data_IF_838643013146
#
_entry.id   IF_838643013146
#
_cell.length_a   1.000
_cell.length_b   1.000
_cell.length_c   1.000
_cell.angle_alpha   90.00
_cell.angle_beta   90.00
_cell.angle_gamma   90.00
#
_symmetry.space_group_name_H-M   'P 1'
#
loop_
_entity.id
_entity.type
_entity.pdbx_description
1 polymer ?
#
# COMPACT_ATOMS: atom_id res chain seq x y z
N UNK A 1 -8.70 20.96 9.51
CA UNK A 1 -9.30 20.44 10.39
C UNK A 1 -9.41 19.83 11.09
N UNK A 2 -11.18 19.38 10.85
CA UNK A 2 -12.05 18.54 9.95
C UNK A 2 -11.91 17.16 9.98
N UNK A 3 -10.56 17.16 9.07
CA UNK A 3 -10.45 16.21 8.22
C UNK A 3 -9.10 15.24 9.09
N UNK A 4 -8.53 16.43 10.14
CA UNK A 4 -7.55 15.49 11.10
C UNK A 4 -8.53 15.08 12.17
N UNK A 5 -9.70 15.75 12.79
CA UNK A 5 -10.43 14.94 13.79
C UNK A 5 -11.00 13.82 13.22
N UNK A 6 -11.74 13.88 12.00
CA UNK A 6 -12.20 13.05 11.29
C UNK A 6 -11.85 11.58 11.13
N UNK A 7 -9.92 12.04 10.46
CA UNK A 7 -9.20 11.11 10.36
C UNK A 7 -8.79 10.32 12.10
N UNK A 8 -8.51 10.66 13.07
CA UNK A 8 -8.25 10.11 14.10
C UNK A 8 -9.75 9.29 15.14
N UNK A 9 -11.06 10.13 14.78
CA UNK A 9 -11.98 9.24 15.16
C UNK A 9 -12.50 7.78 14.69
N UNK A 10 -12.16 7.97 12.78
CA UNK A 10 -11.99 6.30 12.08
C UNK A 10 -11.03 5.34 12.78
N UNK A 11 -9.79 6.00 12.69
CA UNK A 11 -8.60 5.15 12.88
C UNK A 11 -8.66 4.32 14.33
N UNK A 12 -9.69 4.50 15.35
CA UNK A 12 -10.42 4.22 16.38
C UNK A 12 -11.56 3.08 16.50
N UNK A 13 -12.54 3.71 15.99
CA UNK A 13 -13.64 3.29 16.46
C UNK A 13 -14.24 2.71 14.81
N UNK A 14 -15.31 2.27 14.42
CA UNK A 14 -15.97 2.40 12.82
C UNK A 14 -16.91 3.61 13.44
N UNK A 15 -17.16 3.91 11.79
CA UNK A 15 -18.00 4.89 11.41
C UNK A 15 -19.28 4.62 12.12
N UNK A 16 -19.69 3.78 12.38
CA UNK A 16 -21.27 4.01 12.85
C UNK A 16 -21.33 3.66 14.59
N UNK A 17 -19.98 3.65 15.03
CA UNK A 17 -20.09 4.19 16.54
C UNK A 17 -19.92 5.43 16.68
N UNK A 18 -20.03 6.00 15.75
CA UNK A 18 -19.57 7.62 15.84
C UNK A 18 -20.35 8.53 14.91
N UNK A 19 -21.60 8.09 14.52
CA UNK A 19 -22.86 8.42 13.42
C UNK A 19 -23.22 9.75 14.73
N UNK A 20 -23.49 9.29 15.39
CA UNK A 20 -24.04 10.60 16.76
C UNK A 20 -22.91 11.93 16.87
N UNK A 21 -21.85 11.86 17.32
CA UNK A 21 -20.91 12.33 16.85
C UNK A 21 -20.61 12.78 16.00
N UNK A 22 -20.82 12.20 14.99
CA UNK A 22 -20.75 13.02 13.28
C UNK A 22 -22.09 13.69 13.22
N UNK A 23 -22.96 13.64 13.35
CA UNK A 23 -24.42 14.50 13.24
C UNK A 23 -23.90 15.70 14.15
N UNK A 24 -23.86 15.82 15.76
CA UNK A 24 -23.53 16.80 16.39
C UNK A 24 -22.32 17.78 15.81
N UNK A 25 -21.46 16.93 14.79
CA UNK A 25 -20.92 18.04 14.42
C UNK A 25 -20.95 18.34 12.98
N UNK A 26 -22.27 18.11 12.81
CA UNK A 26 -22.78 18.27 11.05
C UNK A 26 -21.30 17.70 9.96
N UNK A 27 -20.83 16.08 10.24
CA UNK A 27 -19.54 15.76 9.87
C UNK A 27 -20.37 15.21 8.71
N UNK A 28 -20.01 14.83 7.63
CA UNK A 28 -20.14 14.27 5.89
C UNK A 28 -19.01 12.98 6.47
N UNK A 29 -19.38 11.94 5.70
CA UNK A 29 -19.33 10.94 5.30
C UNK A 29 -18.93 10.34 3.80
N UNK A 30 -17.72 10.56 3.38
CA UNK A 30 -17.34 10.04 1.81
C UNK A 30 -16.81 9.02 1.90
N UNK A 31 -17.64 8.01 0.67
CA UNK A 31 -16.39 6.78 0.46
C UNK A 31 -15.29 7.29 -0.24
N UNK A 32 -14.15 6.20 0.30
CA UNK A 32 -12.40 6.72 -0.17
C UNK A 32 -12.85 6.01 -1.98
N UNK A 33 -12.02 7.70 -2.83
CA UNK A 33 -11.87 7.41 -4.25
C UNK A 33 -10.36 6.56 -4.12
N UNK A 34 -9.70 5.97 -4.40
CA UNK A 34 -8.54 5.24 -4.45
C UNK A 34 -8.53 5.95 -5.56
N UNK A 35 -8.70 6.29 -6.75
CA UNK A 35 -8.39 6.54 -8.38
C UNK A 35 -8.16 7.73 -8.22
N UNK A 36 -9.03 8.97 -8.14
CA UNK A 36 -8.66 10.28 -7.81
C UNK A 36 -7.55 10.70 -6.79
N UNK A 37 -7.35 9.79 -5.41
CA UNK A 37 -5.72 9.98 -4.64
C UNK A 37 -5.22 9.80 -5.67
N UNK A 38 -5.03 8.60 -6.13
CA UNK A 38 -4.22 8.36 -6.94
C UNK A 38 -3.39 9.39 -8.19
N UNK A 39 -4.18 10.26 -9.15
CA UNK A 39 -4.54 11.03 -9.84
C UNK A 39 -3.97 12.31 -8.84
N UNK A 40 -4.59 12.41 -7.84
CA UNK A 40 -3.63 13.88 -7.15
C UNK A 40 -2.61 13.29 -6.65
N UNK A 41 -2.00 12.52 -6.14
CA UNK A 41 -0.84 12.08 -6.11
C UNK A 41 0.51 12.00 -7.37
N UNK A 42 -0.03 11.69 -8.47
CA UNK A 42 0.58 11.59 -9.48
C UNK A 42 0.97 12.99 -9.66
N UNK A 43 0.26 13.97 -9.35
CA UNK A 43 0.34 15.45 -10.00
C UNK A 43 1.12 16.07 -8.98
N UNK A 44 1.14 15.85 -7.60
CA UNK A 44 2.13 16.75 -6.77
C UNK A 44 3.30 15.47 -6.80
N UNK A 45 3.46 14.37 -7.28
CA UNK A 45 4.81 14.05 -7.22
C UNK A 45 5.30 14.45 -8.28
N UNK A 46 4.81 14.82 -9.80
CA UNK A 46 5.25 15.16 -10.97
C UNK A 46 5.51 16.50 -10.80
N UNK A 47 5.10 17.16 -9.88
CA UNK A 47 5.28 18.47 -9.89
C UNK A 47 6.87 18.18 -8.94
N UNK A 48 6.91 17.54 -7.79
CA UNK A 48 8.15 17.86 -7.55
C UNK A 48 9.38 17.28 -8.09
N UNK A 49 8.72 16.08 -8.66
CA UNK A 49 10.38 15.86 -9.97
C UNK A 49 10.60 17.23 -11.07
N UNK A 50 9.31 17.89 -11.38
CA UNK A 50 9.87 18.72 -12.33
C UNK A 50 10.83 19.97 -11.72
N UNK A 51 10.26 20.45 -10.46
CA UNK A 51 10.95 20.83 -9.42
C UNK A 51 12.86 20.40 -9.46
N UNK A 52 13.17 19.39 -8.95
CA UNK A 52 13.81 18.77 -9.33
C UNK A 52 14.77 18.21 -10.35
N UNK A 53 14.48 18.70 -11.31
CA UNK A 53 15.43 17.92 -11.92
C UNK A 53 16.39 17.43 -12.30
N UNK A 54 17.20 16.57 -12.71
CA UNK A 54 18.28 15.85 -12.44
C UNK A 54 18.47 15.02 -11.10
N UNK A 55 17.60 15.47 -10.27
CA UNK A 55 17.60 14.42 -8.83
C UNK A 55 17.61 13.22 -8.96
N UNK A 56 18.05 12.22 -8.26
CA UNK A 56 16.89 10.89 -8.43
C UNK A 56 15.90 11.52 -7.70
N UNK A 57 14.91 10.36 -8.03
CA UNK A 57 13.78 10.25 -6.67
C UNK A 57 13.36 8.89 -6.92
N UNK A 58 12.34 9.00 -5.60
CA UNK A 58 11.56 7.23 -5.69
C UNK A 58 10.51 7.46 -4.75
N UNK A 59 9.57 7.45 -5.86
CA UNK A 59 7.94 7.18 -5.46
C UNK A 59 7.92 5.92 -4.30
N UNK A 60 7.54 6.08 -3.15
CA UNK A 60 7.61 5.40 -1.73
C UNK A 60 6.31 4.83 -2.22
N UNK A 61 5.24 5.24 -1.92
CA UNK A 61 3.81 4.70 -1.55
C UNK A 61 2.61 6.05 -2.61
N UNK A 62 1.81 6.21 -3.01
CA UNK A 62 0.20 6.89 -2.66
C UNK A 62 0.65 8.52 -2.54
N UNK A 63 1.42 8.77 -1.28
CA UNK A 63 1.37 10.22 -0.51
C UNK A 63 2.63 10.43 0.15
N UNK A 64 4.25 9.46 -0.64
CA UNK A 64 5.30 9.69 -0.51
C UNK A 64 6.34 9.32 -1.45
N UNK A 65 7.21 10.05 -1.44
CA UNK A 65 8.05 10.44 -2.06
C UNK A 65 9.62 11.03 -1.75
N UNK A 66 10.80 10.23 -1.96
CA UNK A 66 11.93 10.05 -1.89
C UNK A 66 12.39 11.05 -2.54
N UNK A 67 13.66 11.82 -2.67
CA UNK A 67 14.30 12.47 -3.81
C UNK A 67 16.15 13.13 -2.67
N UNK A 68 16.59 12.59 -3.59
CA UNK A 68 18.27 12.77 -3.09
C UNK A 68 18.47 14.42 -3.43
N UNK A 69 18.86 15.24 -2.25
CA UNK A 69 19.38 16.66 -2.35
C UNK A 69 20.53 16.43 -2.45
N UNK A 70 21.45 15.71 -2.25
CA UNK A 70 23.04 15.69 -2.46
C UNK A 70 23.63 16.73 -3.32
N UNK A 71 22.91 16.74 -4.46
CA UNK A 71 23.42 17.73 -5.59
C UNK A 71 23.32 19.63 -4.46
N UNK A 72 22.20 19.76 -3.86
CA UNK A 72 21.72 21.19 -3.60
C UNK A 72 22.90 21.45 -2.04
N UNK A 73 23.30 20.14 -1.56
CA UNK A 73 23.69 20.27 -0.38
C UNK A 73 25.82 20.63 -0.49
N UNK A 74 26.00 19.95 -1.96
CA UNK A 74 27.33 20.17 -2.16
C UNK A 74 27.34 22.16 -2.93
N UNK A 75 26.53 22.44 -3.39
CA UNK A 75 26.16 24.04 -3.52
C UNK A 75 26.29 24.68 -2.45
N UNK A 76 25.99 24.52 -1.20
CA UNK A 76 25.72 25.47 -0.31
C UNK A 76 24.22 25.88 -0.16
N UNK A 77 23.08 25.27 -1.07
CA UNK A 77 22.02 25.45 -0.77
C UNK A 77 21.15 25.74 0.56
N UNK A 78 20.70 26.79 1.15
CA UNK A 78 20.04 26.85 2.59
C UNK A 78 18.69 25.93 2.02
N UNK A 79 18.56 24.42 3.05
CA UNK A 79 17.84 23.17 2.59
C UNK A 79 16.65 23.83 3.25
N UNK A 80 16.50 24.81 4.24
CA UNK A 80 15.40 24.93 4.83
C UNK A 80 14.52 25.87 4.30
N UNK A 81 15.22 27.06 3.50
CA UNK A 81 14.36 27.26 2.59
C UNK A 81 14.01 27.14 1.47
N UNK A 82 14.92 26.10 0.59
CA UNK A 82 14.63 25.63 -0.42
C UNK A 82 13.19 24.41 -0.54
N UNK A 83 13.51 23.99 0.66
CA UNK A 83 12.13 22.91 1.16
C UNK A 83 10.84 23.78 1.26
N UNK A 84 11.20 25.33 1.50
CA UNK A 84 9.31 26.15 1.85
C UNK A 84 9.13 26.50 0.55
N UNK A 85 10.02 26.75 -0.43
CA UNK A 85 9.64 26.93 -1.75
C UNK A 85 8.92 26.08 -2.22
N UNK A 86 9.71 25.11 -2.44
CA UNK A 86 9.01 23.82 -2.82
C UNK A 86 7.59 23.14 -2.49
N UNK A 87 7.76 23.35 -1.26
CA UNK A 87 6.76 22.89 -0.41
C UNK A 87 5.41 23.79 -0.76
N UNK A 88 5.27 25.23 -1.17
CA UNK A 88 4.92 26.26 -1.60
C UNK A 88 4.25 26.30 -3.24
N UNK A 89 5.23 26.19 -4.38
CA UNK A 89 4.84 25.50 -5.73
C UNK A 89 4.30 24.02 -5.28
N UNK A 90 3.98 23.31 -4.83
CA UNK A 90 3.52 22.16 -4.72
C UNK A 90 2.12 22.51 -4.68
N UNK A 91 1.50 23.21 -3.32
CA UNK A 91 0.73 23.73 -3.14
C UNK A 91 0.13 24.75 -4.25
N UNK A 92 1.07 25.31 -4.79
CA UNK A 92 0.49 26.73 -5.60
C UNK A 92 -0.12 25.22 -7.16
N UNK A 93 0.46 24.49 -7.36
CA UNK A 93 0.15 23.96 -8.87
C UNK A 93 -0.66 22.30 -8.46
N UNK A 94 -0.77 21.83 -7.22
CA UNK A 94 -1.47 20.90 -6.89
C UNK A 94 -3.17 21.35 -5.80
N UNK A 95 -2.82 22.50 -5.42
CA UNK A 95 -3.88 22.41 -3.91
C UNK A 95 -3.56 21.52 -3.30
N UNK A 96 -2.91 20.65 -2.51
CA UNK A 96 -2.48 20.10 -1.86
C UNK A 96 -1.16 20.57 -0.90
N UNK A 97 -1.56 20.62 0.86
CA UNK A 97 -0.28 21.03 1.39
C UNK A 97 0.50 19.46 1.61
N UNK A 98 1.89 19.87 1.44
CA UNK A 98 2.48 18.68 1.75
C UNK A 98 4.06 18.59 2.67
N UNK A 99 3.96 17.99 3.52
CA UNK A 99 5.47 17.76 4.83
C UNK A 99 6.59 17.50 4.09
N UNK A 100 7.13 18.18 4.42
CA UNK A 100 9.00 17.67 3.95
C UNK A 100 9.90 17.39 5.48
N UNK A 101 10.87 16.41 5.27
CA UNK A 101 11.61 16.07 5.99
C UNK A 101 12.88 15.15 5.13
N UNK A 102 14.25 16.59 5.82
CA UNK A 102 15.51 15.65 5.22
C UNK A 102 16.48 15.30 6.35
N UNK A 103 17.19 13.95 5.87
CA UNK A 103 18.07 13.97 6.63
C UNK A 103 18.98 12.66 6.09
N UNK A 104 20.34 12.71 6.78
CA UNK A 104 21.31 12.09 5.79
C UNK A 104 21.16 10.70 5.52
N UNK A 105 20.02 9.58 5.66
CA UNK A 105 19.27 8.60 5.75
C UNK A 105 17.87 8.15 5.63
N UNK A 106 17.41 7.75 4.44
CA UNK A 106 15.99 7.23 4.43
C UNK A 106 15.47 7.23 5.77
N UNK A 107 15.50 6.77 6.43
CA UNK A 107 15.16 6.34 8.37
C UNK A 107 15.01 8.04 8.85
N UNK A 108 16.01 8.92 8.77
CA UNK A 108 16.29 10.02 9.23
C UNK A 108 15.93 11.32 8.21
N UNK A 109 15.38 10.73 7.05
CA UNK A 109 14.31 11.85 6.48
C UNK A 109 12.78 11.89 6.99
N UNK A 110 12.46 10.49 7.35
CA UNK A 110 11.22 9.97 7.84
C UNK A 110 10.85 10.88 9.22
N UNK A 111 12.16 10.46 9.90
CA UNK A 111 11.97 11.06 11.53
C UNK A 111 12.00 12.89 10.95
N UNK A 112 12.36 13.45 10.20
CA UNK A 112 12.69 14.89 10.18
C UNK A 112 11.04 15.24 9.74
N UNK A 113 10.42 14.08 8.57
CA UNK A 113 9.13 14.44 8.05
C UNK A 113 8.25 14.15 9.89
N UNK A 114 8.32 13.39 10.26
CA UNK A 114 7.60 13.09 11.21
C UNK A 114 7.44 14.20 12.08
N UNK A 115 8.48 14.62 12.36
CA UNK A 115 8.93 15.94 13.80
C UNK A 115 8.48 17.56 12.94
N UNK A 116 8.43 17.50 11.53
CA UNK A 116 7.71 18.28 10.78
C UNK A 116 6.34 18.96 11.42
N UNK A 117 5.55 17.41 11.62
CA UNK A 117 4.33 17.43 11.60
C UNK A 117 4.07 17.59 13.15
N UNK A 118 4.30 16.92 14.19
CA UNK A 118 4.16 16.87 15.53
C UNK A 118 4.95 17.42 16.65
N UNK A 119 6.22 18.13 15.88
CA UNK A 119 6.41 18.79 17.31
C UNK A 119 6.35 20.42 16.85
N UNK A 120 6.41 21.16 17.72
CA UNK A 120 6.17 22.95 18.20
C UNK A 120 7.07 23.41 17.02
N UNK A 121 6.57 24.37 16.37
CA UNK A 121 7.75 24.96 15.68
C UNK A 121 8.32 24.83 14.24
N UNK A 122 8.11 23.43 13.59
CA UNK A 122 8.20 23.32 12.48
C UNK A 122 7.54 23.51 11.00
N UNK A 123 6.43 23.57 11.67
CA UNK A 123 5.18 23.82 10.69
C UNK A 123 5.11 23.21 9.44
N UNK A 124 5.16 21.84 9.55
CA UNK A 124 5.27 20.62 8.63
C UNK A 124 6.73 20.89 7.74
N UNK A 125 7.40 21.19 8.15
CA UNK A 125 8.81 20.92 7.58
C UNK A 125 10.05 20.84 8.88
N UNK A 126 11.31 19.84 8.21
CA UNK A 126 12.60 19.95 9.43
C UNK A 126 13.69 19.34 8.26
N UNK A 127 14.21 19.95 8.91
CA UNK A 127 15.90 19.24 8.08
C UNK A 127 17.12 19.03 9.14
N UNK A 128 17.10 17.39 9.54
CA UNK A 128 17.74 16.83 10.55
C UNK A 128 19.34 16.86 9.97
N UNK A 129 19.95 17.56 10.10
CA UNK A 129 21.69 17.58 9.46
C UNK A 129 22.36 17.60 10.68
N UNK A 130 22.08 18.08 12.03
CA UNK A 130 23.24 18.39 13.18
C UNK A 130 22.69 16.79 13.96
N UNK A 131 23.47 16.52 14.22
CA UNK A 131 23.64 15.50 15.48
C UNK A 131 23.21 15.85 16.84
N UNK A 132 23.15 17.14 17.65
CA UNK A 132 22.04 17.01 18.44
C UNK A 132 20.96 17.68 18.38
N UNK A 133 20.52 18.13 17.43
CA UNK A 133 19.09 18.36 16.79
C UNK A 133 18.35 16.94 16.48
N UNK A 134 19.05 16.48 16.14
CA UNK A 134 19.19 14.36 15.79
C UNK A 134 18.56 14.07 16.81
N UNK A 135 19.33 14.23 17.79
CA UNK A 135 18.97 13.19 19.19
C UNK A 135 17.93 13.88 19.86
N UNK A 136 17.82 15.05 19.83
CA UNK A 136 17.01 15.54 20.64
C UNK A 136 15.45 15.41 19.85
N UNK A 137 15.43 15.24 18.78
CA UNK A 137 13.92 14.86 18.33
C UNK A 137 13.85 12.93 18.08
N UNK A 138 14.97 12.14 18.25
CA UNK A 138 14.49 10.89 18.55
C UNK A 138 14.32 10.63 20.07
N UNK A 139 14.71 11.75 21.36
CA UNK A 139 14.40 11.70 22.55
C UNK A 139 12.74 11.53 22.41
N UNK A 140 11.98 11.95 21.60
CA UNK A 140 10.61 12.55 22.04
C UNK A 140 9.79 11.57 21.14
N UNK A 141 10.62 11.06 19.75
CA UNK A 141 10.06 10.34 18.84
C UNK A 141 9.36 8.62 19.80
N UNK A 142 8.54 8.25 19.94
CA UNK A 142 8.24 7.07 20.51
C UNK A 142 9.05 5.74 19.21
N UNK A 143 9.42 4.92 19.43
CA UNK A 143 10.01 3.86 19.12
C UNK A 143 9.46 3.12 17.92
N UNK A 144 7.59 2.85 18.37
CA UNK A 144 6.88 2.24 17.34
C UNK A 144 6.50 3.35 16.14
N UNK A 145 6.80 4.40 16.03
CA UNK A 145 6.88 5.49 14.95
C UNK A 145 7.95 5.61 13.92
N UNK A 146 9.00 5.17 14.36
CA UNK A 146 9.63 5.06 13.65
C UNK A 146 9.81 4.11 12.43
N UNK A 147 10.37 4.28 10.88
CA UNK A 147 10.10 3.83 9.67
C UNK A 147 10.39 1.81 10.08
N UNK A 148 9.85 1.38 9.11
CA UNK A 148 10.14 -0.30 9.32
C UNK A 148 10.02 -0.77 11.01
N UNK A 149 9.51 -0.20 11.89
CA UNK A 149 8.96 -0.84 13.36
C UNK A 149 7.74 -0.82 13.23
N UNK A 150 6.92 -2.28 12.69
CA UNK A 150 5.77 -2.52 13.11
C UNK A 150 5.56 -2.66 14.67
N UNK A 151 3.84 -3.24 15.01
CA UNK A 151 3.46 -3.30 16.03
C UNK A 151 4.11 -4.55 17.05
N UNK A 152 4.65 -5.69 16.10
CA UNK A 152 5.25 -6.42 16.57
C UNK A 152 6.58 -6.21 17.49
N UNK A 153 7.19 -5.50 16.48
CA UNK A 153 8.63 -5.26 16.78
C UNK A 153 8.44 -4.05 18.24
N UNK A 154 7.79 -3.33 17.78
CA UNK A 154 7.35 -2.13 18.83
C UNK A 154 6.95 -2.88 20.30
N UNK A 155 6.36 -3.80 20.36
CA UNK A 155 5.92 -4.63 22.08
C UNK A 155 7.15 -5.47 22.11
N UNK A 156 8.18 -5.81 21.18
CA UNK A 156 9.32 -6.38 21.92
C UNK A 156 10.28 -5.23 22.50
N UNK A 157 10.69 -4.73 21.29
CA UNK A 157 11.44 -3.55 21.78
C UNK A 157 10.81 -2.90 23.37
N UNK A 158 9.62 -2.55 23.52
CA UNK A 158 8.91 -1.99 25.06
C UNK A 158 9.31 -2.94 25.92
N UNK A 159 9.48 -4.14 25.73
CA UNK A 159 9.59 -5.02 26.35
C UNK A 159 10.81 -5.23 26.78
N UNK A 160 12.35 -4.62 26.30
CA UNK A 160 13.84 -4.41 26.48
C UNK A 160 13.66 -3.31 27.30
N UNK A 161 12.79 -2.37 27.56
CA UNK A 161 12.94 -1.16 27.75
C UNK A 161 13.33 0.16 26.73
N UNK A 162 12.79 -0.40 25.56
CA UNK A 162 13.26 0.49 24.39
C UNK A 162 12.00 1.33 24.24
N UNK A 163 11.54 2.55 24.45
CA UNK A 163 10.27 3.17 24.13
C UNK A 163 10.50 3.89 23.27
N UNK A 164 11.71 4.96 22.95
CA UNK A 164 11.95 5.54 21.82
C UNK A 164 12.90 5.46 21.40
N UNK A 165 13.22 6.62 20.16
CA UNK A 165 14.06 5.96 18.72
C UNK A 165 15.57 6.76 19.21
N UNK A 166 15.66 7.24 20.28
CA UNK A 166 17.33 7.64 20.19
C UNK A 166 17.50 6.04 21.64
N UNK A 167 16.82 5.64 22.36
CA UNK A 167 17.05 4.27 22.50
C UNK A 167 17.48 3.20 21.96
N UNK A 168 16.52 3.18 20.62
CA UNK A 168 16.86 2.40 19.18
C UNK A 168 18.17 2.39 18.91
N UNK A 169 18.66 3.92 18.63
CA UNK A 169 19.66 4.61 17.46
C UNK A 169 21.40 3.64 18.77
N UNK A 170 20.65 3.67 20.02
CA UNK A 170 21.93 3.38 20.86
C UNK A 170 22.33 2.35 21.15
N UNK A 171 21.69 1.03 20.56
CA UNK A 171 21.33 -0.28 20.37
C UNK A 171 22.50 -1.03 19.44
N UNK A 172 23.11 -1.65 19.60
CA UNK A 172 23.95 -2.65 18.96
C UNK A 172 23.34 -3.37 17.37
N UNK A 173 23.71 -2.83 16.23
CA UNK A 173 23.18 -3.50 14.76
C UNK A 173 23.02 -4.80 14.90
N UNK A 174 24.41 -5.42 15.08
CA UNK A 174 24.76 -6.78 14.69
C UNK A 174 24.40 -7.72 15.98
N UNK A 175 24.15 -6.77 16.70
CA UNK A 175 23.38 -7.95 18.28
C UNK A 175 21.64 -7.86 17.72
N UNK A 176 21.15 -6.88 17.61
CA UNK A 176 20.22 -6.80 17.40
C UNK A 176 19.69 -7.80 15.97
N UNK A 177 20.60 -7.78 14.38
CA UNK A 177 20.02 -8.25 13.54
C UNK A 177 20.11 -10.34 13.48
N UNK A 178 20.86 -10.32 14.59
CA UNK A 178 21.24 -12.02 15.11
C UNK A 178 19.52 -11.92 15.93
N UNK A 179 19.29 -11.64 17.06
CA UNK A 179 18.11 -11.29 17.83
C UNK A 179 17.14 -11.29 16.92
N UNK A 180 16.25 -10.29 15.99
CA UNK A 180 15.28 -10.50 15.02
C UNK A 180 15.63 -10.22 13.82
N UNK A 181 15.95 -9.23 13.30
CA UNK A 181 16.45 -9.14 11.73
C UNK A 181 17.43 -8.31 11.30
N UNK A 182 17.58 -8.35 10.10
CA UNK A 182 18.52 -7.45 9.26
C UNK A 182 17.90 -6.38 8.97
N UNK A 183 16.63 -6.10 9.15
CA UNK A 183 15.75 -5.08 8.99
C UNK A 183 15.78 -4.06 9.74
N UNK A 184 15.71 -5.04 11.57
CA UNK A 184 16.18 -3.77 12.70
C UNK A 184 17.05 -3.18 12.66
N UNK A 185 18.55 -3.84 12.31
CA UNK A 185 19.91 -3.63 12.02
C UNK A 185 19.74 -2.70 11.06
N UNK A 186 19.23 -3.19 9.86
CA UNK A 186 19.22 -1.73 8.96
C UNK A 186 18.70 -0.14 9.84
N UNK A 187 17.58 -0.45 10.52
CA UNK A 187 16.84 0.50 10.96
C UNK A 187 17.95 1.13 11.93
N UNK A 188 18.65 0.56 13.08
CA UNK A 188 19.62 1.31 14.01
C UNK A 188 20.72 1.56 13.32
N UNK A 189 20.90 1.31 12.29
CA UNK A 189 22.41 1.65 11.07
C UNK A 189 22.30 3.26 10.43
N UNK A 190 20.76 3.27 10.27
CA UNK A 190 20.28 4.58 9.35
C UNK A 190 19.76 5.66 10.08
N UNK A 191 19.34 5.58 11.72
CA UNK A 191 19.39 6.04 12.55
C UNK A 191 20.82 7.25 13.36
N UNK A 192 21.85 6.11 13.15
CA UNK A 192 23.38 6.64 13.32
C UNK A 192 24.11 7.22 12.25
N UNK A 193 22.91 7.76 10.88
CA UNK A 193 23.27 8.29 9.76
C UNK A 193 23.99 7.42 8.80
N UNK A 194 24.42 6.02 9.01
CA UNK A 194 25.39 5.18 7.85
C UNK A 194 23.89 4.91 6.92
N UNK A 195 23.53 5.15 5.64
CA UNK A 195 22.67 4.94 4.82
C UNK A 195 23.51 3.42 3.97
N UNK A 196 22.07 2.68 4.92
CA UNK A 196 22.39 0.96 4.28
C UNK A 196 20.74 0.75 3.26
N UNK A 197 20.01 1.51 3.37
CA UNK A 197 18.81 1.50 2.66
C UNK A 197 18.84 1.94 1.33
N UNK A 198 18.74 1.81 0.20
CA UNK A 198 18.50 2.17 -1.10
C UNK A 198 17.77 2.00 -1.58
N UNK A 199 16.83 3.40 -2.76
CA UNK A 199 15.82 3.33 -3.70
C UNK A 199 16.11 2.86 -4.91
N UNK A 200 15.67 1.88 -5.90
CA UNK A 200 15.70 1.73 -7.25
C UNK A 200 15.00 2.38 -7.99
N UNK A 201 15.00 3.43 -8.83
CA UNK A 201 14.45 3.98 -9.84
C UNK A 201 13.40 2.62 -10.52
N UNK A 202 13.92 1.28 -10.51
CA UNK A 202 13.16 0.40 -10.90
C UNK A 202 11.91 -0.24 -9.75
N UNK A 203 10.90 0.02 -10.35
CA UNK A 203 10.19 -0.93 -9.37
C UNK A 203 10.67 -2.10 -8.97
N UNK A 204 10.25 -3.20 -8.53
CA UNK A 204 10.69 -4.27 -8.08
C UNK A 204 8.90 -5.10 -8.55
N UNK A 205 8.92 -6.11 -9.39
CA UNK A 205 7.78 -6.92 -9.64
C UNK A 205 6.80 -7.17 -8.21
N UNK A 206 5.77 -6.53 -8.56
CA UNK A 206 4.99 -7.33 -6.88
C UNK A 206 4.87 -8.88 -7.08
N UNK A 207 5.36 -9.38 -6.20
CA UNK A 207 5.17 -10.69 -5.50
C UNK A 207 3.94 -11.55 -5.52
N UNK A 208 2.89 -10.33 -5.01
CA UNK A 208 1.10 -10.90 -4.86
C UNK A 208 0.47 -9.75 -5.76
N UNK A 209 -0.46 -10.05 -5.63
CA UNK A 209 -1.53 -9.00 -6.54
C UNK A 209 -2.42 -9.56 -5.98
N UNK A 210 -3.35 -8.36 -5.43
CA UNK A 210 -4.82 -8.87 -4.76
C UNK A 210 -5.78 -7.52 -5.41
N UNK A 211 -6.93 -8.17 -5.40
CA UNK A 211 -7.97 -7.64 -5.59
C UNK A 211 -9.02 -7.64 -4.24
N UNK A 212 -10.04 -7.19 -3.70
CA UNK A 212 -10.62 -7.44 -2.26
C UNK A 212 -11.39 -5.84 -2.25
N UNK A 213 -12.72 -6.24 -1.89
CA UNK A 213 -13.98 -5.37 -1.29
C UNK A 213 -14.61 -6.13 0.16
N UNK A 214 -14.97 -4.73 0.35
CA UNK A 214 -15.85 -4.57 2.01
C UNK A 214 -17.36 -4.79 1.76
N UNK A 215 -17.94 -5.19 1.72
CA UNK A 215 -19.34 -4.75 1.39
C UNK A 215 -20.25 -3.61 2.22
N UNK A 216 -20.88 -2.78 2.14
CA UNK A 216 -21.90 -2.53 3.58
C UNK A 216 -23.13 -3.49 3.32
N UNK A 217 -23.85 -3.57 2.61
CA UNK A 217 -25.08 -4.55 2.13
C UNK A 217 -24.69 -5.95 2.04
N UNK A 218 -24.41 -6.17 3.08
CA UNK A 218 -23.74 -8.07 2.59
C UNK A 218 -24.83 -8.48 1.73
N UNK A 219 -23.64 -9.56 1.38
CA UNK A 219 -23.95 -10.39 -0.08
C UNK A 219 -24.76 -11.66 0.61
N UNK A 220 -26.13 -11.34 -0.13
CA UNK A 220 -26.71 -13.04 1.06
C UNK A 220 -27.30 -13.17 -0.48
N UNK A 221 -27.10 -13.59 -1.34
CA UNK A 221 -27.54 -14.26 -2.76
C UNK A 221 -25.81 -14.77 -3.08
N UNK A 222 -26.07 -16.27 -3.76
CA UNK A 222 -24.98 -16.61 -3.83
C UNK A 222 -24.01 -16.51 -5.44
N UNK A 223 -25.42 -15.95 -6.54
CA UNK A 223 -24.80 -16.01 -8.10
C UNK A 223 -24.23 -14.13 -7.19
N UNK A 224 -24.95 -13.44 -6.52
CA UNK A 224 -24.59 -12.26 -6.34
C UNK A 224 -22.72 -12.41 -5.98
N UNK A 225 -22.73 -13.11 -4.81
CA UNK A 225 -21.07 -13.67 -4.35
C UNK A 225 -20.44 -13.74 -5.01
N UNK A 226 -21.14 -15.03 -5.96
CA UNK A 226 -19.72 -15.49 -7.47
C UNK A 226 -19.75 -14.39 -8.31
N UNK A 227 -20.47 -13.17 -8.75
CA UNK A 227 -20.77 -12.39 -9.61
C UNK A 227 -19.19 -11.57 -9.17
N UNK A 228 -19.13 -11.53 -7.80
CA UNK A 228 -18.44 -10.32 -6.97
C UNK A 228 -16.97 -10.81 -6.76
N UNK A 229 -16.79 -12.20 -7.06
CA UNK A 229 -15.48 -13.19 -6.72
C UNK A 229 -15.00 -12.97 -8.38
N UNK A 230 -15.96 -13.21 -9.55
CA UNK A 230 -15.73 -13.08 -10.85
C UNK A 230 -15.13 -11.54 -11.35
N UNK A 231 -15.83 -10.48 -10.53
CA UNK A 231 -15.19 -9.40 -11.00
C UNK A 231 -13.86 -8.94 -10.17
N UNK A 232 -13.41 -9.50 -9.40
CA UNK A 232 -12.10 -9.30 -8.65
C UNK A 232 -11.21 -10.43 -9.11
N UNK A 233 -11.90 -11.19 -9.81
CA UNK A 233 -10.35 -12.37 -10.95
C UNK A 233 -10.58 -11.88 -11.78
N UNK A 234 -10.91 -11.05 -12.46
CA UNK A 234 -10.96 -10.18 -13.74
C UNK A 234 -9.72 -9.08 -13.32
N UNK A 235 -10.41 -8.37 -12.75
CA UNK A 235 -9.24 -7.38 -12.00
C UNK A 235 -7.90 -7.58 -11.71
N UNK A 236 -7.55 -8.46 -10.95
CA UNK A 236 -6.28 -9.19 -11.07
C UNK A 236 -5.86 -9.84 -11.82
N UNK A 237 -6.43 -10.39 -13.04
CA UNK A 237 -5.83 -11.28 -13.44
C UNK A 237 -5.34 -10.24 -14.99
N UNK A 238 -6.29 -8.91 -15.27
CA UNK A 238 -5.59 -7.80 -16.01
C UNK A 238 -4.12 -6.95 -15.51
N UNK A 239 -4.44 -7.08 -13.83
CA UNK A 239 -3.09 -6.18 -13.23
C UNK A 239 -1.83 -7.66 -13.74
N UNK A 240 -2.00 -8.63 -13.29
CA UNK A 240 -1.16 -9.82 -13.69
C UNK A 240 -0.79 -9.43 -14.95
N UNK A 241 -1.79 -9.22 -16.49
CA UNK A 241 -0.70 -8.72 -17.26
C UNK A 241 -0.35 -7.68 -17.46
N UNK A 242 -0.48 -6.63 -16.67
CA UNK A 242 -0.01 -5.35 -17.36
C UNK A 242 1.40 -5.44 -16.18
N UNK A 243 1.65 -5.79 -15.77
CA UNK A 243 3.22 -6.05 -15.21
C UNK A 243 3.68 -7.03 -16.23
N UNK A 244 3.23 -8.15 -17.31
CA UNK A 244 4.17 -9.15 -17.67
C UNK A 244 4.12 -10.50 -17.03
N UNK A 245 3.66 -10.82 -16.26
CA UNK A 245 3.88 -12.05 -15.18
C UNK A 245 2.82 -12.88 -15.47
N UNK A 246 2.97 -14.13 -15.07
CA UNK A 246 1.77 -15.61 -14.98
C UNK A 246 1.34 -15.70 -13.58
N UNK A 247 0.23 -16.20 -13.34
CA UNK A 247 -0.51 -16.90 -12.47
C UNK A 247 0.10 -18.12 -11.91
N UNK A 248 0.72 -18.40 -11.14
CA UNK A 248 0.66 -20.05 -10.50
C UNK A 248 0.13 -20.42 -9.59
N UNK A 249 -0.48 -19.61 -8.73
CA UNK A 249 -1.49 -19.84 -7.54
C UNK A 249 -2.25 -18.56 -7.38
N UNK A 250 -3.79 -18.87 -7.66
CA UNK A 250 -4.93 -17.86 -7.65
C UNK A 250 -5.16 -18.34 -5.63
N UNK A 251 -5.73 -17.66 -5.48
CA UNK A 251 -6.39 -17.47 -4.17
C UNK A 251 -7.61 -17.20 -4.00
N UNK A 252 -9.00 -17.40 -3.23
CA UNK A 252 -10.08 -16.87 -3.08
C UNK A 252 -10.43 -16.72 -1.77
N UNK A 253 -10.48 -15.76 -0.62
CA UNK A 253 -11.28 -15.84 0.05
C UNK A 253 -12.76 -14.98 0.37
N UNK A 254 -13.58 -15.21 1.36
CA UNK A 254 -14.31 -15.02 1.57
C UNK A 254 -14.75 -14.91 3.05
N UNK A 255 -15.25 -13.77 4.18
CA UNK A 255 -15.48 -13.66 5.27
C UNK A 255 -16.90 -13.36 5.59
N UNK A 256 -17.51 -13.29 7.09
CA UNK A 256 -18.64 -12.69 7.55
C UNK A 256 -17.83 -11.54 8.11
N UNK A 257 -18.43 -10.32 8.35
CA UNK A 257 -18.01 -9.20 9.63
C UNK A 257 -17.89 -9.67 10.45
N UNK A 258 -16.42 -8.77 11.76
CA UNK A 258 -15.87 -9.18 12.65
C UNK A 258 -17.04 -8.79 13.48
N UNK A 259 -17.96 -7.96 13.64
CA UNK A 259 -19.19 -7.46 14.55
C UNK A 259 -20.50 -7.82 13.92
N UNK A 260 -20.73 -8.24 12.80
CA UNK A 260 -21.80 -9.24 12.08
C UNK A 260 -22.72 -9.85 13.39
N UNK A 261 -23.79 -9.93 13.99
CA UNK A 261 -24.64 -10.88 14.98
C UNK A 261 -24.84 -12.22 13.55
N UNK A 262 -23.87 -13.09 13.35
CA UNK A 262 -23.99 -13.81 12.83
C UNK A 262 -22.66 -15.11 13.07
N UNK A 263 -23.23 -16.32 13.04
CA UNK A 263 -21.94 -17.36 13.13
C UNK A 263 -21.11 -17.08 11.95
N UNK A 264 -19.92 -16.40 12.78
CA UNK A 264 -18.10 -16.41 11.84
C UNK A 264 -18.24 -17.32 10.92
N UNK A 265 -17.64 -16.92 9.36
CA UNK A 265 -17.22 -17.50 8.65
C UNK A 265 -16.09 -16.78 8.21
N UNK A 266 -15.31 -18.03 7.38
CA UNK A 266 -14.11 -17.47 7.29
C UNK A 266 -13.65 -18.62 6.12
N UNK A 267 -13.55 -18.60 4.79
CA UNK A 267 -13.06 -19.81 4.27
C UNK A 267 -11.77 -19.36 3.02
N UNK A 268 -10.64 -19.71 2.71
CA UNK A 268 -9.98 -19.80 2.19
C UNK A 268 -9.47 -20.81 0.93
N UNK A 269 -9.43 -20.48 -0.22
CA UNK A 269 -8.76 -21.50 -1.06
C UNK A 269 -7.94 -20.87 -2.04
N UNK A 270 -6.74 -21.98 -1.92
CA UNK A 270 -5.43 -21.46 -2.95
C UNK A 270 -5.72 -23.04 -4.30
N UNK A 271 -5.98 -22.23 -5.10
CA UNK A 271 -5.89 -23.00 -6.66
C UNK A 271 -4.41 -22.97 -7.40
N UNK A 272 -3.92 -24.25 -7.06
CA UNK A 272 -2.66 -24.22 -7.76
C UNK A 272 -2.38 -25.06 -9.16
N UNK A 273 -1.71 -23.85 -9.87
CA UNK A 273 -2.21 -24.55 -11.14
C UNK A 273 -0.26 -24.86 -12.10
N UNK A 274 -1.34 -25.96 -12.62
CA UNK A 274 -0.09 -26.73 -13.08
C UNK A 274 0.69 -25.81 -14.17
N UNK A 275 0.34 -25.06 -14.89
CA UNK A 275 1.37 -24.03 -16.22
C UNK A 275 0.69 -22.21 -15.47
N UNK A 276 1.63 -21.60 -15.61
CA UNK A 276 1.02 -20.03 -15.67
C UNK A 276 0.59 -19.86 -16.27
N UNK A 277 -1.12 -18.99 -15.59
CA UNK A 277 -2.29 -18.10 -16.49
C UNK A 277 -2.41 -17.14 -16.65
N UNK A 278 -2.65 -16.68 -17.65
CA UNK A 278 -2.99 -15.75 -17.88
C UNK A 278 -4.24 -14.91 -18.27
N UNK A 279 -4.74 -16.26 -18.73
CA UNK A 279 -5.99 -15.97 -19.61
C UNK A 279 -7.18 -15.82 -18.39
N UNK A 280 -8.36 -14.74 -18.38
CA UNK A 280 -9.33 -14.52 -17.61
C UNK A 280 -10.47 -15.50 -17.29
N UNK A 281 -10.37 -16.00 -18.64
CA UNK A 281 -11.73 -17.07 -18.66
C UNK A 281 -11.41 -18.12 -18.24
N UNK A 282 -10.11 -18.66 -18.51
CA UNK A 282 -9.43 -20.04 -17.74
C UNK A 282 -9.66 -19.58 -16.16
N UNK A 283 -9.26 -18.41 -15.49
CA UNK A 283 -9.08 -18.04 -14.39
C UNK A 283 -10.53 -18.55 -13.41
N UNK A 284 -11.11 -17.91 -14.12
CA UNK A 284 -12.93 -18.01 -14.06
C UNK A 284 -13.15 -18.90 -14.16
N UNK A 285 -13.04 -20.00 -14.56
CA UNK A 285 -13.26 -21.56 -15.00
C UNK A 285 -12.95 -22.23 -13.37
N UNK A 286 -11.67 -21.89 -13.25
CA UNK A 286 -10.75 -22.36 -11.72
C UNK A 286 -11.39 -21.96 -10.75
N UNK A 287 -11.71 -20.75 -10.67
CA UNK A 287 -12.90 -20.43 -9.47
C UNK A 287 -14.09 -20.72 -9.59
N UNK A 288 -14.50 -21.27 -10.32
CA UNK A 288 -15.68 -21.73 -10.52
C UNK A 288 -15.86 -23.38 -9.92
N UNK A 289 -14.91 -24.17 -10.31
CA UNK A 289 -14.68 -25.76 -9.96
C UNK A 289 -14.34 -25.40 -8.28
N UNK A 290 -13.97 -24.32 -7.41
CA UNK A 290 -13.93 -24.35 -5.99
C UNK A 290 -15.25 -23.58 -5.33
N UNK A 291 -15.99 -22.82 -6.19
CA UNK A 291 -17.14 -21.51 -5.70
C UNK A 291 -17.93 -22.45 -4.81
N UNK A 292 -18.12 -23.55 -5.02
CA UNK A 292 -19.39 -24.39 -4.00
C UNK A 292 -18.55 -24.79 -2.99
N UNK A 293 -17.06 -25.26 -2.60
CA UNK A 293 -16.56 -25.19 -1.26
C UNK A 293 -16.04 -24.37 -0.89
N UNK A 294 -16.58 -23.07 -1.24
CA UNK A 294 -15.73 -21.87 -1.24
C UNK A 294 -17.38 -21.12 -0.28
N UNK A 295 -18.64 -21.50 -1.03
CA UNK A 295 -19.19 -20.59 -0.52
C UNK A 295 -19.76 -21.22 0.83
N UNK A 296 -20.45 -20.53 1.81
CA UNK A 296 -21.54 -21.10 3.29
C UNK A 296 -22.42 -22.09 2.61
N UNK A 297 -23.46 -23.08 3.51
CA UNK A 297 -24.04 -23.57 3.16
C UNK A 297 -25.39 -22.84 3.35
N UNK A 298 -25.35 -21.76 3.86
CA UNK A 298 -26.40 -21.15 3.92
C UNK A 298 -25.87 -19.41 4.34
N UNK A 299 -25.91 -19.30 2.84
CA UNK A 299 -25.51 -17.67 2.87
C UNK A 299 -26.40 -16.21 3.74
N UNK A 300 -27.91 -16.91 3.78
CA UNK A 300 -28.52 -15.50 4.30
C UNK A 300 -27.97 -15.69 6.05
N UNK A 301 -28.50 -17.08 6.72
CA UNK A 301 -27.62 -17.18 7.59
C UNK A 301 -26.28 -16.80 8.04
N UNK A 302 -25.45 -16.51 7.16
CA UNK A 302 -23.90 -16.35 7.32
C UNK A 302 -23.60 -15.19 6.25
N UNK A 303 -24.64 -13.96 5.93
CA UNK A 303 -23.90 -13.00 4.95
C UNK A 303 -22.47 -12.52 4.71
N UNK A 304 -22.01 -12.71 3.52
CA UNK A 304 -21.13 -12.46 3.11
C UNK A 304 -20.07 -10.94 3.66
N UNK A 305 -19.29 -10.64 4.09
CA UNK A 305 -18.68 -9.11 4.43
C UNK A 305 -17.79 -8.74 3.09
N UNK A 306 -16.96 -9.61 3.16
CA UNK A 306 -15.32 -9.20 2.41
C UNK A 306 -14.98 -10.60 0.97
N UNK A 307 -15.13 -10.07 0.36
CA UNK A 307 -14.43 -10.68 -0.64
C UNK A 307 -13.08 -10.78 -1.24
N UNK A 308 -12.49 -11.68 -1.39
CA UNK A 308 -11.16 -10.98 -2.05
C UNK A 308 -10.73 -12.13 -3.21
N UNK A 309 -9.81 -11.99 -4.49
CA UNK A 309 -8.96 -12.90 -5.03
C UNK A 309 -7.76 -12.36 -5.38
N UNK A 310 -6.74 -13.21 -5.49
CA UNK A 310 -5.12 -13.05 -5.33
C UNK A 310 -4.55 -13.61 -6.19
N UNK A 311 -3.45 -13.13 -6.68
CA UNK A 311 -2.56 -14.14 -7.38
C UNK A 311 -1.41 -14.06 -6.61
N UNK A 312 -1.29 -15.30 -5.53
CA UNK A 312 -0.44 -15.30 -4.50
C UNK A 312 0.80 -15.61 -4.74
N UNK A 313 1.12 -16.41 -6.00
CA UNK A 313 2.10 -16.99 -6.68
C UNK A 313 2.60 -16.86 -8.30
N UNK A 314 3.21 -15.87 -8.28
CA UNK A 314 3.48 -15.36 -9.79
C UNK A 314 5.08 -15.82 -10.42
N UNK A 315 4.68 -16.15 -11.46
CA UNK A 315 6.15 -16.23 -12.64
C UNK A 315 5.97 -15.30 -13.39
N UNK A 316 7.48 -15.19 -14.00
CA UNK A 316 7.73 -14.52 -15.16
C UNK A 316 7.59 -14.27 -16.43
N UNK A 317 6.68 -13.83 -16.79
CA UNK A 317 6.09 -14.10 -17.92
C UNK A 317 6.90 -13.85 -19.46
N UNK A 318 8.26 -12.92 -19.20
CA UNK A 318 9.35 -13.09 -19.76
C UNK A 318 10.13 -14.19 -20.08
N UNK A 319 9.78 -15.26 -18.88
CA UNK A 319 10.43 -16.51 -18.99
C UNK A 319 9.97 -17.76 -19.11
N UNK A 320 9.31 -17.49 -20.18
CA UNK A 320 7.92 -18.91 -20.33
C UNK A 320 9.08 -20.54 -20.31
N UNK A 321 8.83 -21.57 -19.63
CA UNK A 321 8.49 -22.69 -19.59
C UNK A 321 7.49 -23.43 -20.46
N UNK A 322 7.82 -23.43 -21.86
CA UNK A 322 6.51 -23.96 -22.82
C UNK A 322 6.43 -25.42 -22.31
N UNK A 323 5.42 -25.96 -21.64
CA UNK A 323 4.99 -27.03 -21.66
C UNK A 323 4.75 -27.98 -23.35
N UNK A 324 5.14 -28.84 -23.33
CA UNK A 324 5.53 -29.65 -24.97
C UNK A 324 3.99 -30.44 -24.96
N UNK A 325 3.06 -30.18 -24.42
CA UNK A 325 1.47 -30.76 -24.04
C UNK A 325 0.29 -29.55 -24.35
N UNK A 326 1.04 -28.11 -24.14
CA UNK A 326 -0.12 -27.15 -24.35
C UNK A 326 -0.30 -26.60 -25.87
N UNK A 327 -1.70 -26.89 -26.43
CA UNK A 327 -1.54 -26.08 -27.36
C UNK A 327 -1.67 -24.88 -27.52
N UNK A 328 -1.09 -23.65 -28.11
CA UNK A 328 -0.62 -22.58 -27.76
C UNK A 328 -2.02 -21.81 -28.52
N UNK A 329 -2.61 -21.54 -27.25
CA UNK A 329 -4.24 -20.59 -27.72
C UNK A 329 -3.96 -19.23 -28.04
N UNK A 330 -3.01 -18.80 -29.17
CA UNK A 330 -2.95 -17.87 -29.63
C UNK A 330 -4.27 -16.43 -29.28
N UNK A 331 -5.49 -17.21 -29.86
CA UNK A 331 -6.62 -16.19 -29.70
C UNK A 331 -7.04 -16.24 -28.37
N UNK A 332 -7.37 -16.74 -27.22
CA UNK A 332 -7.49 -16.22 -26.46
C UNK A 332 -6.74 -15.06 -25.30
N UNK A 333 -5.11 -14.89 -26.09
CA UNK A 333 -4.41 -13.89 -26.04
C UNK A 333 -5.04 -12.41 -26.08
N UNK A 334 -4.81 -12.28 -27.62
CA UNK A 334 -5.62 -11.37 -28.48
C UNK A 334 -6.81 -10.64 -27.74
N UNK A 335 -7.98 -11.64 -27.26
CA UNK A 335 -9.35 -11.78 -26.48
C UNK A 335 -9.01 -10.36 -25.39
N UNK A 336 -8.20 -11.06 -24.62
CA UNK A 336 -7.47 -10.55 -23.15
C UNK A 336 -7.16 -8.90 -23.73
N UNK A 337 -6.02 -9.25 -24.70
CA UNK A 337 -5.56 -7.88 -24.78
C UNK A 337 -6.46 -6.99 -25.67
N UNK A 338 -7.57 -7.46 -26.28
CA UNK A 338 -8.75 -6.20 -26.75
C UNK A 338 -9.60 -6.04 -25.72
N UNK A 339 -9.71 -6.66 -24.59
CA UNK A 339 -10.86 -6.16 -23.36
C UNK A 339 -10.17 -5.45 -22.36
N UNK A 340 -8.57 -5.34 -22.42
CA UNK A 340 -7.92 -4.68 -21.46
C UNK A 340 -7.74 -3.29 -22.20
N UNK A 341 -7.48 -3.35 -23.22
CA UNK A 341 -7.72 -2.61 -24.76
C UNK A 341 -8.98 -1.41 -24.35
N UNK A 342 -9.67 -1.96 -24.57
CA UNK A 342 -11.27 -1.22 -24.49
C UNK A 342 -11.90 -0.67 -22.83
N UNK A 343 -11.36 -1.30 -21.84
CA UNK A 343 -11.48 -1.07 -20.73
C UNK A 343 -10.41 -0.06 -20.38
N UNK A 344 -9.63 0.19 -20.76
CA UNK A 344 -8.36 1.22 -20.50
C UNK A 344 -8.96 2.49 -21.50
N UNK A 345 -9.17 2.62 -22.27
CA UNK A 345 -10.22 3.64 -23.34
C UNK A 345 -11.07 3.79 -22.84
N UNK A 346 -12.15 3.31 -22.72
CA UNK A 346 -13.34 3.76 -22.34
C UNK A 346 -13.88 3.62 -20.99
N UNK A 347 -13.30 2.95 -19.93
CA UNK A 347 -13.22 3.09 -18.56
C UNK A 347 -13.68 1.68 -17.77
N UNK A 348 -12.85 1.41 -16.80
CA UNK A 348 -13.44 -0.11 -16.40
C UNK A 348 -14.74 -0.62 -16.66
N UNK A 349 -14.81 -1.70 -16.65
CA UNK A 349 -16.15 -2.12 -16.57
C UNK A 349 -17.01 -2.33 -17.92
N UNK A 350 -16.76 -1.62 -19.22
CA UNK A 350 -16.98 -1.37 -20.38
C UNK A 350 -17.52 -2.75 -20.83
N UNK A 351 -16.48 -3.16 -20.78
CA UNK A 351 -16.38 -4.86 -21.62
C UNK A 351 -16.04 -5.76 -20.57
N UNK A 352 -17.08 -6.54 -19.98
CA UNK A 352 -17.17 -8.11 -19.14
C UNK A 352 -17.34 -9.54 -19.34
N UNK A 353 -16.35 -9.61 -19.09
CA UNK A 353 -17.35 -11.65 -19.23
C UNK A 353 -18.43 -11.77 -18.53
N UNK A 354 -19.28 -12.50 -19.00
CA UNK A 354 -20.73 -12.47 -18.91
C UNK A 354 -20.84 -13.25 -17.36
N UNK A 355 -20.00 -13.81 -16.80
CA UNK A 355 -20.41 -14.02 -15.35
C UNK A 355 -19.81 -13.51 -14.34
N UNK A 356 -19.20 -12.04 -14.59
CA UNK A 356 -19.46 -10.88 -13.96
C UNK A 356 -20.92 -10.04 -13.17
#
# INVERSE_FOLDING_TARGET
>A
LECGVYGALTKFRPIWENIDLLRLHQGRVYKANFNTFSHISDRFMTSVEQAMQGSSSFRYSVDELFISLTHLHSINVCLDDFILELRQRVYRETGVPVGAGVGSTLTLAKVASWAGKNQPGFKGQCCLIHQKQIDSILSKMPVGKVWNIGGAYQRHLKNEGISTALELKRCDPKTYQKRYSINIANVISELNGVSVLSYSDIREKKKQIWSTSSYRDRLRETDMLFGEIAHHCAEVMTKVRSQKSEVKTLSVFISTGKYDKCLPYYRRIDINLNTGLTDTGQALSQVRTVFESLAPKDITAQPIYKVAVGAVELLDGEKKQFDLFEEASSNKLELNRALDTINARFGKGTLTFGSQ
#
